data_IF_375854462917
#
_entry.id   IF_375854462917
#
_cell.length_a   1.000
_cell.length_b   1.000
_cell.length_c   1.000
_cell.angle_alpha   90.00
_cell.angle_beta   90.00
_cell.angle_gamma   90.00
#
_symmetry.space_group_name_H-M   'P 1'
#
loop_
_entity.id
_entity.type
_entity.pdbx_description
1 polymer ?
#
# COMPACT_ATOMS: atom_id res chain seq x y z
N UNK A 1 4.25 -2.93 -17.16
CA UNK A 1 5.55 -1.37 -16.60
C UNK A 1 4.74 -0.97 -15.38
N UNK A 2 6.02 -0.81 -14.72
CA UNK A 2 5.99 -0.23 -13.73
C UNK A 2 6.52 1.15 -13.55
N UNK A 3 6.16 2.33 -12.80
CA UNK A 3 7.15 3.29 -12.62
C UNK A 3 7.39 3.51 -11.09
N UNK A 4 8.55 3.91 -10.99
CA UNK A 4 8.83 4.22 -9.88
C UNK A 4 8.32 5.42 -9.14
N UNK A 5 7.69 5.95 -7.66
CA UNK A 5 7.19 7.19 -7.34
C UNK A 5 8.40 7.58 -6.73
N UNK A 6 8.91 8.95 -6.20
CA UNK A 6 9.36 9.27 -5.97
C UNK A 6 8.80 9.79 -4.35
N UNK A 7 7.73 10.03 -4.45
CA UNK A 7 6.92 10.31 -2.59
C UNK A 7 5.65 9.51 -2.97
N UNK A 8 5.39 9.24 -1.30
CA UNK A 8 3.84 8.61 -1.41
C UNK A 8 2.95 9.45 -1.15
N UNK A 9 2.71 10.38 -0.98
CA UNK A 9 1.61 11.96 -0.95
C UNK A 9 0.35 11.34 -1.70
N UNK A 10 0.57 10.79 -2.80
CA UNK A 10 -0.70 10.48 -3.18
C UNK A 10 -1.79 9.74 -2.66
N UNK A 11 -1.40 8.83 -1.95
CA UNK A 11 -2.28 7.92 -1.34
C UNK A 11 -3.03 8.65 -0.64
N UNK A 12 -2.86 10.16 0.16
CA UNK A 12 -3.92 10.88 0.80
C UNK A 12 -4.99 11.11 -0.02
N UNK A 13 -4.91 10.56 -1.34
CA UNK A 13 -6.09 11.33 -2.02
C UNK A 13 -7.30 9.97 -1.97
N UNK A 14 -6.86 9.21 -1.50
CA UNK A 14 -7.74 7.78 -1.91
C UNK A 14 -8.47 7.83 -0.26
N UNK A 15 -10.04 8.12 -0.44
CA UNK A 15 -11.15 8.01 1.00
C UNK A 15 -12.14 7.28 0.43
N UNK A 16 -12.81 6.88 1.43
CA UNK A 16 -13.90 5.88 1.48
C UNK A 16 -13.82 4.85 0.51
N UNK A 17 -12.97 4.18 1.01
CA UNK A 17 -13.22 2.57 -0.40
C UNK A 17 -12.68 1.76 0.48
N UNK A 18 -12.49 0.50 -0.38
CA UNK A 18 -11.86 -1.18 0.14
C UNK A 18 -10.89 -0.84 -0.66
N UNK A 19 -9.27 -1.07 0.68
CA UNK A 19 -8.17 -1.59 -0.17
C UNK A 19 -8.06 -2.97 0.60
N UNK A 20 -6.67 -3.57 -0.51
CA UNK A 20 -6.66 -4.79 -0.49
C UNK A 20 -5.08 -5.04 -0.01
N UNK A 21 -4.48 -5.45 0.70
CA UNK A 21 -3.00 -5.52 1.31
C UNK A 21 -2.70 -7.09 0.89
N UNK A 22 -1.89 -7.06 0.18
CA UNK A 22 -1.21 -8.54 -0.40
C UNK A 22 0.45 -9.04 -0.12
N UNK A 23 0.48 -9.32 0.87
CA UNK A 23 2.02 -9.51 1.46
C UNK A 23 2.58 -10.92 0.90
N UNK A 24 3.66 -10.27 0.52
CA UNK A 24 4.51 -11.80 -0.74
C UNK A 24 6.33 -11.55 0.42
N UNK A 25 6.40 -12.98 0.30
CA UNK A 25 7.91 -13.33 0.82
C UNK A 25 8.54 -13.59 -0.89
N UNK A 26 9.51 -13.03 -0.73
CA UNK A 26 10.22 -13.40 -2.02
C UNK A 26 9.29 -12.50 -3.13
N UNK A 27 9.42 -12.89 -4.51
CA UNK A 27 8.61 -12.27 -5.70
C UNK A 27 6.79 -13.11 -5.48
N UNK A 28 7.03 -14.64 -4.95
CA UNK A 28 6.28 -15.28 -5.83
C UNK A 28 5.60 -15.61 -4.30
N UNK A 29 5.90 -16.02 -3.22
CA UNK A 29 4.92 -16.39 -2.11
C UNK A 29 4.57 -15.50 -1.56
N UNK A 30 2.99 -15.41 -1.75
CA UNK A 30 1.78 -15.04 -0.98
C UNK A 30 1.41 -15.43 0.40
N UNK A 31 1.99 -14.88 1.53
CA UNK A 31 2.01 -15.34 2.97
C UNK A 31 0.34 -14.51 4.10
N UNK A 32 0.41 -13.24 3.31
CA UNK A 32 -0.54 -12.68 3.91
C UNK A 32 -1.86 -11.73 2.80
N UNK A 33 -2.98 -12.30 3.06
CA UNK A 33 -4.00 -10.80 2.64
C UNK A 33 -4.69 -10.30 3.19
N UNK A 34 -5.11 -9.27 3.32
CA UNK A 34 -5.70 -8.11 4.50
C UNK A 34 -6.50 -7.28 3.51
N UNK A 35 -7.79 -7.32 3.83
CA UNK A 35 -8.94 -6.43 3.00
C UNK A 35 -10.04 -5.40 3.82
N UNK A 36 -9.92 -4.36 3.64
CA UNK A 36 -10.79 -3.96 4.75
C UNK A 36 -11.36 -2.42 3.61
N UNK A 37 -12.40 -1.73 4.33
CA UNK A 37 -13.07 -0.69 3.86
C UNK A 37 -12.00 1.00 5.03
N UNK A 38 -11.84 1.93 4.30
CA UNK A 38 -11.24 2.53 4.89
C UNK A 38 -11.53 4.08 4.90
N UNK A 39 -11.40 4.96 5.70
CA UNK A 39 -11.77 6.51 5.14
C UNK A 39 -10.91 7.18 4.96
N UNK A 40 -9.75 7.36 5.57
CA UNK A 40 -8.84 8.22 5.01
C UNK A 40 -7.11 7.51 5.37
N UNK A 41 -6.53 7.85 4.58
CA UNK A 41 -4.93 7.76 4.92
C UNK A 41 -4.30 8.67 5.09
N UNK A 42 -3.26 8.27 6.41
CA UNK A 42 -2.54 9.65 6.87
C UNK A 42 -1.23 9.13 6.45
N UNK A 43 -0.55 9.81 5.56
CA UNK A 43 0.86 10.01 5.22
C UNK A 43 1.46 10.32 5.64
N UNK A 44 2.90 9.98 6.52
CA UNK A 44 4.30 10.77 6.45
C UNK A 44 5.08 10.21 5.73
N UNK A 45 6.34 10.78 5.86
CA UNK A 45 7.59 9.95 4.87
C UNK A 45 7.96 8.25 5.58
N UNK A 46 7.70 8.28 6.91
CA UNK A 46 7.96 6.87 7.33
C UNK A 46 6.67 6.18 7.14
N UNK A 47 5.49 6.20 7.03
CA UNK A 47 4.05 5.52 7.12
C UNK A 47 3.16 6.04 6.50
N UNK A 48 2.27 4.52 5.87
CA UNK A 48 1.10 5.14 5.19
C UNK A 48 -0.26 4.65 6.65
N UNK A 49 -0.86 5.11 7.12
CA UNK A 49 -1.98 4.65 8.48
C UNK A 49 -3.39 4.92 7.72
N UNK A 50 -4.16 3.81 7.33
CA UNK A 50 -5.57 3.40 7.04
C UNK A 50 -6.30 3.70 8.37
N UNK A 51 -7.10 4.49 8.20
CA UNK A 51 -7.97 4.70 9.66
C UNK A 51 -9.81 4.51 9.34
N UNK A 52 -9.96 3.56 9.63
CA UNK A 52 -11.51 3.24 9.27
C UNK A 52 -12.14 3.44 10.22
N UNK A 53 -13.57 3.29 10.31
CA UNK A 53 -14.85 3.74 10.59
C UNK A 53 -14.94 3.41 12.52
N UNK A 54 -14.23 2.34 12.45
CA UNK A 54 -14.20 2.00 14.04
C UNK A 54 -13.12 2.68 14.84
N UNK A 55 -12.51 3.69 14.61
CA UNK A 55 -11.79 4.32 15.35
C UNK A 55 -10.31 3.31 15.21
N UNK A 56 -10.54 2.37 14.06
CA UNK A 56 -9.33 0.96 14.54
C UNK A 56 -8.13 1.74 13.26
N UNK A 57 -6.93 1.06 12.96
CA UNK A 57 -6.55 1.63 11.78
C UNK A 57 -5.22 0.48 11.88
N UNK A 58 -4.75 0.86 10.32
CA UNK A 58 -3.61 -0.20 9.90
C UNK A 58 -2.42 0.80 9.47
N UNK A 59 -1.50 0.23 10.10
CA UNK A 59 0.35 0.90 9.36
C UNK A 59 0.85 0.54 9.13
N UNK A 60 1.29 0.78 7.28
CA UNK A 60 2.33 0.39 6.83
C UNK A 60 3.53 1.03 7.06
N UNK A 61 4.58 0.64 7.29
CA UNK A 61 5.72 1.35 7.40
C UNK A 61 6.45 1.33 6.57
N UNK A 62 6.61 2.28 5.86
CA UNK A 62 7.40 2.78 4.71
C UNK A 62 8.77 2.39 4.55
N UNK A 63 9.43 2.67 5.92
CA UNK A 63 11.12 2.51 6.10
C UNK A 63 11.53 0.78 6.08
N UNK A 64 10.00 0.04 5.73
CA UNK A 64 10.46 -1.42 5.22
C UNK A 64 10.71 -1.69 3.75
N UNK A 65 10.17 -0.72 3.11
CA UNK A 65 9.58 -0.83 1.70
C UNK A 65 10.40 0.66 1.16
N UNK A 66 11.57 1.09 0.93
CA UNK A 66 12.43 1.70 0.38
C UNK A 66 11.69 2.40 -1.15
N UNK A 67 11.46 1.22 -1.80
CA UNK A 67 10.80 1.38 -3.52
C UNK A 67 9.35 1.01 -3.48
N UNK A 68 8.70 2.10 -4.29
CA UNK A 68 7.27 2.49 -4.37
C UNK A 68 7.04 2.67 -5.86
N UNK A 69 6.40 1.47 -6.21
CA UNK A 69 6.04 1.68 -7.70
C UNK A 69 4.38 1.58 -8.26
N UNK A 70 3.81 2.42 -9.20
CA UNK A 70 2.56 2.86 -9.24
C UNK A 70 2.85 1.81 -11.05
N UNK A 71 1.48 1.01 -11.18
CA UNK A 71 1.32 -0.15 -11.90
C UNK A 71 0.78 0.39 -12.93
N UNK A 72 1.31 0.39 -14.51
CA UNK A 72 0.98 1.26 -15.61
C UNK A 72 -0.18 0.09 -16.09
N UNK A 73 0.01 -1.04 -16.00
CA UNK A 73 -1.62 -1.83 -16.03
C UNK A 73 -2.34 -1.91 -15.77
N UNK A 74 -2.53 -1.45 -14.41
CA UNK A 74 -3.63 -1.68 -13.49
C UNK A 74 -3.86 -0.34 -12.86
N UNK A 75 -5.18 0.42 -12.70
CA UNK A 75 -5.56 1.39 -12.51
C UNK A 75 -5.14 1.22 -11.03
N UNK A 76 -4.89 2.04 -9.78
CA UNK A 76 -4.96 1.74 -8.63
C UNK A 76 -4.45 0.82 -8.08
N UNK A 77 -3.23 0.63 -8.41
CA UNK A 77 -2.29 -0.77 -8.12
C UNK A 77 -0.80 -0.39 -7.60
N UNK A 78 -0.14 -0.35 -6.31
CA UNK A 78 0.90 -0.17 -6.03
C UNK A 78 1.78 -0.79 -5.39
N UNK A 79 3.03 -1.25 -5.80
CA UNK A 79 3.91 -1.83 -5.25
C UNK A 79 5.28 -1.36 -4.47
N UNK A 80 5.11 -2.08 -3.32
CA UNK A 80 6.15 -1.43 -2.03
C UNK A 80 7.13 -2.71 -2.19
N UNK A 81 8.88 -2.17 -2.51
CA UNK A 81 9.59 -3.55 -2.30
C UNK A 81 10.29 -3.03 -1.76
N UNK A 82 11.18 -4.37 -0.72
CA UNK A 82 12.81 -4.31 -0.61
C UNK A 82 13.34 -5.72 -1.02
N UNK A 83 14.87 -5.89 -0.45
CA UNK A 83 15.35 -6.97 -1.06
C UNK A 83 15.03 -8.25 -0.48
N UNK A 84 13.79 -8.04 0.11
CA UNK A 84 13.37 -9.54 0.68
C UNK A 84 12.06 -9.88 0.44
N UNK A 85 11.14 -8.28 0.53
CA UNK A 85 9.62 -8.39 0.07
C UNK A 85 8.89 -7.69 -0.38
N UNK A 86 7.58 -8.21 -0.99
CA UNK A 86 7.42 -7.33 -1.43
C UNK A 86 5.83 -6.76 -1.10
N UNK A 87 4.95 -5.73 -1.03
CA UNK A 87 3.83 -5.27 -1.04
C UNK A 87 3.13 -4.84 -1.60
N UNK A 88 1.32 -5.76 -1.91
CA UNK A 88 0.91 -4.93 -3.17
C UNK A 88 -0.35 -4.36 -2.66
N UNK A 89 -0.93 -2.76 -2.69
CA UNK A 89 -1.65 -2.30 -2.82
C UNK A 89 -2.24 -1.86 -3.56
N UNK A 90 -3.46 -2.26 -3.51
CA UNK A 90 -4.60 -2.20 -4.53
C UNK A 90 -6.38 -1.69 -3.88
N UNK A 91 -6.16 -0.37 -4.14
CA UNK A 91 -7.64 0.17 -4.41
C UNK A 91 -9.20 -0.48 -5.57
N UNK A 92 -10.25 -1.42 -4.93
CA UNK A 92 -10.95 -1.60 -6.53
C UNK A 92 -11.45 -0.75 -6.32
#
# INVERSE_FOLDING_TARGET
>A
MEKQLSNTALFATYQHRQVILNYYQDEDILYKRDGFYFLTIQVTDSALTFLMKDSTFTTIDLTEYPLVFMSADFQNYYILRNSLEKLEIYFP
#
